data_IF_372644689552
#
_entry.id   IF_372644689552
#
_cell.length_a   1.000
_cell.length_b   1.000
_cell.length_c   1.000
_cell.angle_alpha   90.00
_cell.angle_beta   90.00
_cell.angle_gamma   90.00
#
_symmetry.space_group_name_H-M   'P 1'
#
loop_
_entity.id
_entity.type
_entity.pdbx_description
1 polymer ?
#
# COMPACT_ATOMS: atom_id res chain seq x y z
N UNK A 1 13.24 -20.29 -7.62
CA UNK A 1 13.73 -18.60 -7.59
C UNK A 1 13.62 -18.34 -6.26
N UNK A 2 13.91 -16.92 -5.86
CA UNK A 2 13.54 -16.04 -4.82
C UNK A 2 12.41 -16.33 -4.17
N UNK A 3 11.80 -16.14 -3.44
CA UNK A 3 10.98 -15.75 -2.42
C UNK A 3 10.48 -14.33 -3.07
N UNK A 4 9.52 -13.89 -3.10
CA UNK A 4 9.07 -12.37 -3.32
C UNK A 4 8.99 -11.79 -1.89
N UNK A 5 9.86 -11.01 -1.75
CA UNK A 5 9.28 -10.42 0.12
C UNK A 5 8.03 -9.75 0.34
N UNK A 6 7.20 -9.69 -1.04
CA UNK A 6 5.98 -9.01 -0.89
C UNK A 6 5.04 -9.70 -2.01
N UNK A 7 4.01 -10.11 -0.84
CA UNK A 7 3.06 -10.70 -2.31
C UNK A 7 1.89 -9.83 -2.31
N UNK A 8 0.69 -10.11 -3.14
CA UNK A 8 -0.58 -9.17 -3.69
C UNK A 8 -1.67 -10.38 -3.67
N UNK A 9 -1.81 -10.44 -2.76
CA UNK A 9 -3.52 -11.42 -2.89
C UNK A 9 -4.80 -10.53 -3.35
N UNK A 10 -5.48 -10.49 -4.62
CA UNK A 10 -6.64 -9.85 -4.80
C UNK A 10 -8.13 -11.02 -4.77
N UNK A 11 -8.63 -10.38 -4.11
CA UNK A 11 -10.43 -10.98 -3.97
C UNK A 11 -11.42 -9.94 -4.49
N UNK A 12 -12.05 -10.59 -5.51
CA UNK A 12 -12.83 -9.34 -6.04
C UNK A 12 -14.84 -9.93 -5.98
N UNK A 13 -15.57 -8.67 -6.13
CA UNK A 13 -16.80 -9.50 -6.05
C UNK A 13 -17.47 -8.62 -7.19
N UNK A 14 -17.75 -8.47 -8.35
CA UNK A 14 -19.02 -7.64 -8.98
C UNK A 14 -20.13 -7.46 -8.55
N UNK A 15 -20.56 -6.19 -8.42
CA UNK A 15 -21.89 -5.56 -7.77
C UNK A 15 -22.64 -4.89 -8.98
N UNK A 16 -23.47 -4.96 -9.94
CA UNK A 16 -24.31 -4.38 -10.32
C UNK A 16 -22.97 -3.75 -11.73
N UNK A 17 -22.83 -2.51 -11.30
CA UNK A 17 -21.73 -1.46 -12.33
C UNK A 17 -20.65 -1.46 -11.70
N UNK A 18 -20.17 -2.07 -10.22
CA UNK A 18 -18.84 -1.88 -9.65
C UNK A 18 -18.86 -3.10 -9.44
N UNK A 19 -17.11 -2.95 -8.99
CA UNK A 19 -16.31 -4.22 -8.74
C UNK A 19 -15.84 -3.95 -7.08
N UNK A 20 -16.01 -4.50 -6.16
CA UNK A 20 -15.66 -4.43 -5.12
C UNK A 20 -14.42 -5.40 -5.08
N UNK A 21 -13.11 -4.72 -4.51
CA UNK A 21 -12.08 -5.41 -4.33
C UNK A 21 -11.49 -5.22 -3.29
N UNK A 22 -10.76 -6.75 -2.63
CA UNK A 22 -10.10 -6.77 -1.13
C UNK A 22 -8.63 -6.97 -1.29
N UNK A 23 -7.76 -6.48 -1.30
CA UNK A 23 -6.41 -6.07 -1.30
C UNK A 23 -5.73 -7.06 0.20
N UNK A 24 -5.06 -8.15 -0.31
CA UNK A 24 -4.06 -8.72 0.86
C UNK A 24 -2.64 -8.48 0.36
N UNK A 25 -1.78 -7.67 1.61
CA UNK A 25 -0.69 -7.44 1.12
C UNK A 25 -0.26 -8.20 2.36
N UNK A 26 1.05 -9.06 2.24
CA UNK A 26 1.81 -9.78 3.31
C UNK A 26 3.32 -9.81 2.74
N UNK A 27 4.04 -9.27 3.45
CA UNK A 27 5.69 -9.28 3.61
C UNK A 27 6.11 -9.78 4.34
N UNK A 28 7.98 -10.69 3.76
CA UNK A 28 8.41 -11.26 4.52
C UNK A 28 9.55 -10.05 5.51
N UNK A 29 9.17 -9.09 5.20
CA UNK A 29 9.99 -8.09 5.83
C UNK A 29 8.82 -7.27 6.85
N UNK A 30 9.95 -7.11 7.97
CA UNK A 30 9.00 -6.18 8.90
C UNK A 30 9.31 -4.44 9.35
N UNK A 31 7.96 -3.87 7.98
CA UNK A 31 8.51 -2.95 7.93
C UNK A 31 7.79 -1.99 8.71
N UNK A 32 8.73 -0.73 9.26
CA UNK A 32 7.96 0.19 10.68
C UNK A 32 6.74 1.09 9.92
N UNK A 33 6.60 1.19 8.43
CA UNK A 33 5.56 2.08 7.88
C UNK A 33 5.30 1.35 6.40
N UNK A 34 4.23 1.79 5.95
CA UNK A 34 3.27 1.06 4.68
C UNK A 34 3.00 2.86 4.15
N UNK A 35 3.21 2.76 2.78
CA UNK A 35 2.62 3.59 2.06
C UNK A 35 1.97 2.87 0.82
N UNK A 36 0.57 3.39 0.59
CA UNK A 36 -0.28 2.28 -0.22
C UNK A 36 -0.50 3.71 -1.06
N UNK A 37 -0.60 3.85 -2.20
CA UNK A 37 -1.61 4.45 -3.63
C UNK A 37 -2.18 3.96 -4.74
N UNK A 38 -3.26 3.76 -4.62
CA UNK A 38 -4.16 3.43 -5.38
C UNK A 38 -4.68 4.77 -6.13
N UNK A 39 -4.80 4.17 -7.30
CA UNK A 39 -5.31 5.00 -8.21
C UNK A 39 -5.77 4.62 -9.97
N UNK A 40 -7.11 5.17 -9.85
CA UNK A 40 -8.01 4.61 -11.45
C UNK A 40 -8.12 5.34 -12.07
N UNK A 41 -8.65 5.93 -13.34
CA UNK A 41 -8.96 6.63 -14.66
C UNK A 41 -10.02 7.31 -14.11
N UNK A 42 -10.89 6.51 -12.98
CA UNK A 42 -12.50 6.98 -12.62
C UNK A 42 -12.11 6.18 -11.00
N UNK A 43 -13.50 7.27 -9.97
CA UNK A 43 -13.72 7.47 -9.14
C UNK A 43 -12.98 5.96 -8.08
N UNK A 44 -12.62 5.51 -7.25
CA UNK A 44 -12.15 4.89 -6.55
C UNK A 44 -13.05 5.38 -4.88
N UNK A 45 -14.42 3.76 -4.33
CA UNK A 45 -14.18 4.52 -3.32
C UNK A 45 -13.97 3.61 -2.18
N UNK A 46 -13.43 3.84 -1.16
CA UNK A 46 -12.69 3.38 0.16
C UNK A 46 -13.67 2.63 1.27
N UNK A 47 -13.84 1.27 1.04
CA UNK A 47 -14.79 0.88 1.84
C UNK A 47 -14.17 -0.36 2.92
N UNK A 48 -14.79 0.34 4.15
CA UNK A 48 -14.41 -0.01 5.72
C UNK A 48 -13.02 0.10 5.70
N UNK A 49 -13.00 1.34 6.08
CA UNK A 49 -11.90 2.18 6.17
C UNK A 49 -10.96 2.36 7.63
N UNK A 50 -10.20 1.26 7.59
CA UNK A 50 -9.56 0.52 8.87
C UNK A 50 -8.04 1.74 9.66
N UNK A 51 -7.85 2.62 7.68
CA UNK A 51 -6.81 3.25 8.32
C UNK A 51 -6.96 4.43 7.47
N UNK A 52 -6.22 5.85 8.36
CA UNK A 52 -6.19 7.13 7.79
C UNK A 52 -5.85 6.92 6.38
N UNK A 53 -6.55 7.59 5.36
CA UNK A 53 -6.39 7.36 3.59
C UNK A 53 -6.93 9.01 3.70
N UNK A 54 -5.46 9.51 2.67
CA UNK A 54 -6.20 10.60 1.70
C UNK A 54 -6.87 10.59 0.46
N UNK A 55 -7.81 11.73 -0.57
CA UNK A 55 -8.10 11.23 -1.82
C UNK A 55 -7.65 12.72 -2.41
N UNK A 56 -7.86 12.29 -3.45
CA UNK A 56 -7.72 13.61 -4.40
C UNK A 56 -9.00 14.48 -4.12
N UNK A 57 -8.74 15.79 -5.12
CA UNK A 57 -10.67 16.21 -5.52
C UNK A 57 -11.58 15.16 -6.12
N UNK A 58 -11.08 14.61 -7.29
CA UNK A 58 -11.78 13.46 -8.32
C UNK A 58 -12.17 12.72 -7.77
N UNK A 59 -11.31 12.14 -6.10
CA UNK A 59 -11.58 10.73 -5.69
C UNK A 59 -10.70 9.38 -6.82
N UNK A 60 -10.02 10.13 -7.72
CA UNK A 60 -9.70 8.73 -8.64
C UNK A 60 -7.67 8.53 -7.86
N UNK A 61 -7.04 8.86 -6.45
CA UNK A 61 -6.38 8.44 -6.29
C UNK A 61 -7.15 8.44 -4.65
N UNK A 62 -6.07 7.51 -3.99
CA UNK A 62 -6.02 7.52 -2.54
C UNK A 62 -4.65 7.04 -2.18
N UNK A 63 -4.51 7.59 -1.05
CA UNK A 63 -3.22 7.22 -0.62
C UNK A 63 -3.67 7.23 0.78
N UNK A 64 -2.45 5.92 1.30
CA UNK A 64 -2.47 5.72 2.63
C UNK A 64 -1.31 5.66 3.27
N UNK A 65 -0.66 6.05 4.81
CA UNK A 65 0.23 6.00 5.66
C UNK A 65 -0.05 5.01 6.61
N UNK A 66 0.55 4.22 6.42
CA UNK A 66 0.38 3.16 7.38
C UNK A 66 1.47 2.44 8.59
N UNK A 67 1.48 3.26 9.65
CA UNK A 67 2.30 3.05 10.86
C UNK A 67 2.07 3.85 11.74
N UNK A 68 3.09 3.64 13.22
CA UNK A 68 3.69 2.67 12.96
C UNK A 68 3.00 1.32 13.22
N UNK A 69 4.34 0.15 13.53
CA UNK A 69 3.73 -1.65 13.17
C UNK A 69 2.21 -1.56 12.45
N UNK A 70 2.54 -1.49 11.09
CA UNK A 70 1.62 -1.99 10.54
C UNK A 70 1.07 -3.09 10.49
N UNK A 71 0.02 -3.70 10.38
CA UNK A 71 -0.27 -4.98 10.68
C UNK A 71 -0.01 -5.87 9.06
N UNK A 72 0.72 -7.27 9.32
CA UNK A 72 0.87 -8.30 8.26
C UNK A 72 0.11 -9.74 8.40
N UNK A 73 -0.90 -9.89 7.44
CA UNK A 73 -1.36 -9.03 5.99
C UNK A 73 -2.01 -7.87 6.56
N UNK A 74 -1.85 -6.61 5.39
CA UNK A 74 -2.86 -5.26 5.46
C UNK A 74 -3.34 -5.65 4.70
N UNK A 75 -4.90 -5.80 5.25
CA UNK A 75 -6.04 -5.65 4.16
C UNK A 75 -6.38 -4.26 4.06
N UNK A 76 -6.84 -3.57 2.46
CA UNK A 76 -7.18 -2.65 2.16
C UNK A 76 -8.69 -3.56 1.05
N UNK A 77 -10.08 -2.52 1.75
CA UNK A 77 -10.96 -2.40 0.57
C UNK A 77 -11.31 -2.07 -0.36
N UNK A 78 -11.85 -1.85 -1.17
CA UNK A 78 -12.08 -0.88 -2.03
C UNK A 78 -13.18 -0.74 -3.42
N UNK A 79 -13.60 -0.08 -3.94
CA UNK A 79 -14.52 -0.51 -4.81
C UNK A 79 -14.47 0.52 -6.37
N UNK A 80 -14.41 0.06 -7.00
CA UNK A 80 -14.03 0.76 -9.03
C UNK A 80 -15.52 0.39 -9.31
N UNK A 81 -15.48 1.74 -10.72
CA UNK A 81 -16.71 0.10 -12.03
C UNK A 81 -16.00 -0.83 -12.35
N UNK A 82 -16.88 -1.56 -12.49
CA UNK A 82 -16.68 -2.81 -13.01
C UNK A 82 -15.48 -2.85 -14.15
N UNK A 83 -15.30 -2.12 -15.32
CA UNK A 83 -14.21 -2.09 -16.39
C UNK A 83 -13.10 -1.22 -16.16
N UNK A 84 -12.35 -1.37 -15.30
CA UNK A 84 -11.02 0.02 -14.87
C UNK A 84 -10.11 -1.13 -14.19
N UNK A 85 -9.16 -0.64 -14.85
CA UNK A 85 -7.65 -0.85 -14.21
C UNK A 85 -7.51 -0.43 -13.26
N UNK A 86 -6.84 -0.74 -11.70
CA UNK A 86 -6.74 -0.01 -10.78
C UNK A 86 -5.29 -0.33 -11.01
N UNK A 87 -4.53 0.82 -10.53
CA UNK A 87 -2.99 1.02 -10.03
C UNK A 87 -2.23 0.62 -8.87
N UNK A 88 -1.78 0.15 -7.91
CA UNK A 88 -1.28 -0.24 -6.94
C UNK A 88 0.36 0.35 -6.60
N UNK A 89 0.63 1.21 -6.27
CA UNK A 89 2.08 1.30 -5.87
C UNK A 89 2.40 1.46 -4.56
N UNK A 90 2.93 0.53 -4.10
CA UNK A 90 3.24 0.30 -2.44
C UNK A 90 4.72 0.95 -2.19
N UNK A 91 5.04 0.90 -1.10
CA UNK A 91 6.29 1.30 -0.37
C UNK A 91 6.09 0.84 1.33
N UNK A 92 7.36 -0.03 1.45
CA UNK A 92 7.52 -0.60 2.78
C UNK A 92 9.13 0.17 3.28
N UNK A 93 8.77 0.78 4.12
CA UNK A 93 9.79 1.03 5.07
C UNK A 93 10.50 0.54 6.01
N UNK A 94 11.47 0.09 6.36
CA UNK A 94 11.95 -0.55 7.60
C UNK A 94 12.76 0.37 7.85
N UNK A 95 13.20 0.47 9.39
CA UNK A 95 14.52 1.02 9.72
C UNK A 95 15.34 0.35 10.77
N UNK A 96 16.40 -0.04 9.51
CA UNK A 96 17.70 -1.24 9.81
C UNK A 96 18.72 -0.56 10.80
N UNK A 97 19.30 0.83 10.75
CA UNK A 97 20.44 0.80 10.92
C UNK A 97 20.80 2.13 11.66
N UNK A 98 20.83 2.91 12.81
CA UNK A 98 21.27 3.74 13.45
C UNK A 98 22.95 4.16 12.78
N UNK A 99 23.63 4.86 12.14
CA UNK A 99 25.16 5.19 11.56
C UNK A 99 24.97 6.24 12.64
N UNK A 100 26.64 6.62 13.69
CA UNK A 100 27.22 7.18 14.04
C UNK A 100 27.73 8.55 13.03
N UNK A 101 27.46 9.42 13.39
CA UNK A 101 27.97 10.78 12.69
C UNK A 101 29.12 11.35 13.49
N UNK A 102 30.21 10.46 12.72
CA UNK A 102 31.83 11.48 13.36
C UNK A 102 31.57 12.59 13.72
N UNK A 103 32.42 12.37 14.83
CA UNK A 103 32.62 14.23 15.83
C UNK A 103 31.40 14.85 16.04
N UNK A 104 30.64 14.10 16.30
CA UNK A 104 29.34 15.13 16.58
C UNK A 104 28.57 13.90 17.85
N UNK A 105 28.40 12.99 17.94
CA UNK A 105 28.07 12.16 18.79
C UNK A 105 26.30 12.16 18.15
N UNK A 106 26.18 12.66 17.36
CA UNK A 106 24.40 12.16 17.51
C UNK A 106 24.99 10.59 16.11
N UNK A 107 23.63 10.52 15.97
CA UNK A 107 23.23 9.63 14.78
C UNK A 107 22.39 9.51 14.09
N UNK A 108 22.55 8.69 12.64
CA UNK A 108 20.96 8.73 12.09
C UNK A 108 20.53 7.49 11.43
N UNK A 109 19.36 7.17 11.01
CA UNK A 109 18.62 5.96 10.94
C UNK A 109 18.30 6.13 9.22
N UNK A 110 19.41 5.08 8.41
CA UNK A 110 19.01 4.66 7.23
C UNK A 110 17.46 3.68 7.40
N UNK A 111 16.76 4.60 6.11
CA UNK A 111 15.38 3.79 5.94
C UNK A 111 16.20 3.39 4.92
N UNK A 112 15.62 1.89 4.17
CA UNK A 112 15.72 1.16 3.47
C UNK A 112 13.90 0.83 2.94
N UNK A 113 13.69 1.18 1.40
CA UNK A 113 12.59 0.99 1.37
C UNK A 113 12.12 -0.35 0.14
N UNK A 114 11.00 -1.08 0.25
CA UNK A 114 10.85 -1.57 -1.36
C UNK A 114 9.71 -0.98 -1.70
N UNK A 115 9.83 -1.00 -2.58
CA UNK A 115 8.64 -0.47 -3.74
C UNK A 115 8.09 -1.53 -4.68
N UNK A 116 6.82 -1.76 -4.43
CA UNK A 116 5.81 -2.63 -5.52
C UNK A 116 4.97 -1.87 -6.18
N UNK A 117 5.14 -1.88 -7.76
CA UNK A 117 4.20 -1.40 -8.59
C UNK A 117 3.31 -2.29 -9.53
N UNK A 118 2.26 -2.44 -9.18
CA UNK A 118 1.00 -3.38 -9.59
C UNK A 118 -0.10 -2.32 -10.29
N UNK A 119 -0.55 -3.14 -11.86
CA UNK A 119 -2.06 -2.85 -12.05
C UNK A 119 -3.05 -4.14 -11.98
N UNK A 120 -3.99 -3.95 -11.45
CA UNK A 120 -5.47 -4.80 -11.49
C UNK A 120 -6.32 -4.48 -12.61
N UNK A 121 -5.97 -5.21 -13.46
CA UNK A 121 -6.89 -5.25 -14.99
C UNK A 121 -8.04 -5.65 -13.80
N UNK A 122 -9.07 -5.15 -15.14
CA UNK A 122 -10.77 -5.82 -14.53
C UNK A 122 -11.00 -6.63 -15.17
#
# INVERSE_FOLDING_TARGET
GRPQPVSLELEEQDFLSRSRKNLLIRSDLDPGRVSLRLSSPQELLIFDARYPFETDTEGREVRFAIGPFPPNPLEVSFTVPRDVATRIDLELFSEQTSVPITGTGARYVLSTGTRVIQSLEP
#
